data_IF_766920015666
#
_entry.id   IF_766920015666
#
_cell.length_a   1.000
_cell.length_b   1.000
_cell.length_c   1.000
_cell.angle_alpha   90.00
_cell.angle_beta   90.00
_cell.angle_gamma   90.00
#
_symmetry.space_group_name_H-M   'P 1'
#
loop_
_entity.id
_entity.type
_entity.pdbx_description
1 polymer ?
#
# COMPACT_ATOMS: atom_id res chain seq x y z
N UNK A 1 3.65 9.42 15.19
CA UNK A 1 4.42 9.73 13.93
C UNK A 1 5.26 8.59 14.26
N UNK A 2 5.27 7.29 13.28
CA UNK A 2 5.95 6.31 13.14
C UNK A 2 6.50 6.32 12.03
N UNK A 3 6.38 7.09 11.06
CA UNK A 3 6.77 7.22 9.49
C UNK A 3 8.14 7.48 9.04
N UNK A 4 9.14 6.66 8.03
CA UNK A 4 10.62 6.83 8.76
C UNK A 4 10.61 8.57 7.06
N UNK A 5 11.01 9.42 7.82
CA UNK A 5 11.86 10.17 7.34
C UNK A 5 12.50 10.40 6.14
N UNK A 6 12.60 11.29 5.45
CA UNK A 6 13.81 11.06 4.10
C UNK A 6 14.93 10.60 4.40
N UNK A 7 15.49 11.20 5.54
CA UNK A 7 16.75 11.19 5.96
C UNK A 7 16.89 10.01 6.77
N UNK A 8 15.75 9.05 7.32
CA UNK A 8 16.27 7.81 7.56
C UNK A 8 16.07 6.84 6.55
N UNK A 9 15.69 6.76 5.09
CA UNK A 9 15.83 6.41 3.95
C UNK A 9 17.23 6.33 3.85
N UNK A 10 17.15 7.82 3.69
CA UNK A 10 18.59 7.77 2.73
C UNK A 10 20.23 6.84 3.45
N UNK A 11 19.76 6.60 5.21
CA UNK A 11 20.85 5.67 5.45
C UNK A 11 20.78 4.31 5.06
N UNK A 12 19.52 4.13 3.97
CA UNK A 12 19.85 2.89 3.42
C UNK A 12 20.99 2.50 2.48
N UNK A 13 21.34 3.60 1.87
CA UNK A 13 22.28 3.33 1.07
C UNK A 13 23.65 2.99 1.68
N UNK A 14 23.88 3.10 3.00
CA UNK A 14 24.78 2.96 3.74
C UNK A 14 24.70 1.62 4.42
N UNK A 15 23.83 0.90 4.53
CA UNK A 15 23.12 -0.23 5.15
C UNK A 15 22.34 -0.82 4.40
N UNK A 16 22.63 -2.00 3.84
CA UNK A 16 22.20 -2.84 3.12
C UNK A 16 21.47 -4.03 3.77
N UNK A 17 21.51 -4.59 5.21
CA UNK A 17 20.69 -4.99 5.96
C UNK A 17 19.32 -4.36 5.80
N UNK A 18 18.59 -2.97 5.45
CA UNK A 18 17.50 -2.22 5.54
C UNK A 18 17.08 -2.81 3.82
N UNK A 19 15.93 -3.60 3.64
CA UNK A 19 15.00 -3.78 2.58
C UNK A 19 14.12 -3.26 3.07
N UNK A 20 13.31 -3.16 3.99
CA UNK A 20 11.78 -1.99 3.35
C UNK A 20 12.03 -0.99 4.94
N UNK A 21 10.93 -0.28 4.32
CA UNK A 21 10.33 0.94 5.01
C UNK A 21 9.41 1.26 5.12
N UNK A 22 8.49 1.82 5.96
CA UNK A 22 6.92 2.00 5.94
C UNK A 22 6.75 3.28 5.38
N UNK A 23 5.89 3.08 4.16
CA UNK A 23 5.89 3.94 3.14
C UNK A 23 4.19 4.44 3.47
N UNK A 24 3.33 3.99 3.99
CA UNK A 24 2.11 4.11 4.43
C UNK A 24 2.04 5.08 5.56
N UNK A 25 1.02 6.11 6.07
CA UNK A 25 0.84 6.68 7.37
C UNK A 25 0.14 5.42 8.39
N UNK A 26 0.02 5.59 9.75
CA UNK A 26 -0.81 4.40 10.63
C UNK A 26 -2.02 3.85 9.94
N UNK A 27 -2.56 2.71 10.43
CA UNK A 27 -3.84 2.14 9.96
C UNK A 27 -5.02 2.66 11.02
N UNK A 28 -5.64 2.98 10.16
CA UNK A 28 -7.29 3.59 11.02
C UNK A 28 -8.36 2.74 10.59
N UNK A 29 -9.12 2.22 10.87
CA UNK A 29 -10.46 2.01 9.88
C UNK A 29 -10.77 2.79 9.28
N UNK A 30 -11.53 2.54 8.33
CA UNK A 30 -12.26 3.52 7.35
C UNK A 30 -11.50 4.87 6.68
N UNK A 31 -10.02 5.32 7.37
CA UNK A 31 -8.99 6.29 6.97
C UNK A 31 -8.55 5.73 5.56
N UNK A 32 -7.98 6.51 4.61
CA UNK A 32 -7.36 6.70 3.41
C UNK A 32 -5.45 6.39 3.84
N UNK A 33 -5.07 6.20 4.50
CA UNK A 33 -3.55 6.07 4.78
C UNK A 33 -2.45 5.37 4.14
N UNK A 34 -3.16 4.73 3.21
CA UNK A 34 -2.83 4.18 1.50
C UNK A 34 -2.48 5.49 0.62
N UNK A 35 -2.98 6.57 0.73
CA UNK A 35 -2.89 7.64 -0.31
C UNK A 35 -1.17 8.06 -0.33
N UNK A 36 -0.58 8.57 0.37
CA UNK A 36 0.83 9.01 0.45
C UNK A 36 1.89 7.45 -0.05
N UNK A 37 1.88 6.63 -0.15
CA UNK A 37 2.39 5.33 -0.80
C UNK A 37 2.65 5.48 -1.70
N UNK A 38 1.83 5.90 -3.00
CA UNK A 38 2.12 5.98 -4.13
C UNK A 38 2.97 6.46 -4.54
N UNK A 39 3.03 7.90 -3.72
CA UNK A 39 4.37 8.81 -4.33
C UNK A 39 5.28 8.11 -3.19
N UNK A 40 5.77 8.03 -2.07
CA UNK A 40 6.20 7.39 -1.07
C UNK A 40 7.41 6.37 -1.67
N UNK A 41 6.72 5.07 -2.61
CA UNK A 41 7.16 3.92 -3.03
C UNK A 41 7.89 3.90 -4.48
N UNK A 42 7.74 5.73 -4.72
CA UNK A 42 8.41 6.00 -6.03
C UNK A 42 9.83 6.34 -5.03
N UNK A 43 9.65 6.66 -4.27
CA UNK A 43 11.65 7.70 -3.41
C UNK A 43 11.96 5.86 -2.73
N UNK A 44 11.25 5.30 -1.95
CA UNK A 44 12.05 4.21 -1.48
C UNK A 44 12.70 2.90 -2.52
N UNK A 45 11.56 2.68 -3.51
CA UNK A 45 12.13 2.08 -4.68
C UNK A 45 13.61 2.18 -5.21
N UNK A 46 13.62 3.81 -5.52
CA UNK A 46 15.14 4.42 -6.14
C UNK A 46 15.53 3.88 -5.01
N UNK A 47 15.78 3.91 -3.77
CA UNK A 47 16.86 3.38 -2.85
C UNK A 47 17.04 1.91 -2.94
N UNK A 48 16.26 0.96 -3.31
CA UNK A 48 15.89 -0.26 -3.07
C UNK A 48 15.10 -0.77 -2.44
N UNK A 49 14.95 -0.32 -1.43
CA UNK A 49 13.45 -0.55 -0.03
C UNK A 49 12.69 -0.59 -0.75
N UNK A 50 11.77 -1.78 -0.36
CA UNK A 50 10.54 -2.27 -0.19
C UNK A 50 9.40 -1.33 0.87
N UNK A 51 8.80 -0.75 -0.86
CA UNK A 51 7.35 -0.24 0.10
C UNK A 51 6.72 -0.66 1.07
N UNK A 52 6.49 -0.68 2.84
CA UNK A 52 5.50 -1.39 3.54
C UNK A 52 4.65 -0.73 4.02
N UNK A 53 3.34 -0.78 3.52
CA UNK A 53 1.84 -0.47 3.90
C UNK A 53 2.16 -0.41 5.52
N UNK A 54 1.26 0.22 6.61
CA UNK A 54 0.81 -0.87 7.72
C UNK A 54 -0.40 -1.52 7.54
N UNK A 55 -0.64 -2.31 8.79
CA UNK A 55 -1.50 -3.10 8.88
C UNK A 55 -2.91 -3.09 7.91
N UNK A 56 -3.83 -4.03 8.32
CA UNK A 56 -5.45 -3.57 7.77
C UNK A 56 -6.22 -4.69 8.57
N UNK A 57 -7.46 -4.29 8.83
CA UNK A 57 -8.36 -5.65 8.80
C UNK A 57 -8.89 -6.39 7.59
N UNK A 58 -8.65 -7.49 7.72
CA UNK A 58 -9.51 -8.67 6.86
C UNK A 58 -10.93 -8.43 6.31
N UNK A 59 -11.46 -8.24 7.68
CA UNK A 59 -13.06 -7.97 8.03
C UNK A 59 -13.70 -7.12 7.61
N UNK A 60 -14.72 -6.66 7.17
CA UNK A 60 -15.28 -5.31 7.89
C UNK A 60 -15.40 -5.17 9.55
N UNK A 61 -16.15 -5.74 9.94
CA UNK A 61 -16.24 -5.63 11.30
C UNK A 61 -15.43 -6.60 12.43
N UNK A 62 -15.20 -5.95 13.47
CA UNK A 62 -13.47 -6.23 14.30
C UNK A 62 -14.94 -6.09 16.13
N UNK A 63 -15.04 -7.02 16.62
CA UNK A 63 -15.75 -6.90 17.70
C UNK A 63 -14.89 -6.58 19.10
N UNK A 64 -15.09 -5.60 19.79
CA UNK A 64 -14.48 -5.55 20.66
C UNK A 64 -12.98 -4.85 20.81
N UNK A 65 -12.58 -4.35 20.24
CA UNK A 65 -11.47 -3.35 19.87
C UNK A 65 -10.97 -2.79 20.97
N UNK A 66 -10.26 -2.94 21.61
CA UNK A 66 -10.03 -1.60 22.93
C UNK A 66 -9.30 -0.51 22.78
N UNK A 67 -9.04 -0.05 21.25
CA UNK A 67 -8.48 0.88 21.09
C UNK A 67 -9.41 1.86 20.15
N UNK A 68 -10.41 1.05 19.82
CA UNK A 68 -11.50 2.21 18.64
C UNK A 68 -13.11 1.73 18.88
N UNK A 69 -12.69 2.57 20.42
CA UNK A 69 -13.71 2.90 21.19
C UNK A 69 -14.79 3.94 20.53
N UNK A 70 -15.82 4.29 20.25
CA UNK A 70 -16.71 4.87 19.49
C UNK A 70 -16.68 4.74 17.95
N UNK A 71 -16.84 3.31 18.05
CA UNK A 71 -17.76 3.02 16.43
C UNK A 71 -17.02 2.87 15.36
N UNK A 72 -15.58 3.48 15.55
CA UNK A 72 -14.69 2.67 13.96
C UNK A 72 -14.18 1.19 14.24
N UNK A 73 -15.20 0.52 14.75
CA UNK A 73 -15.05 -1.45 14.49
C UNK A 73 -15.35 -1.95 13.00
N UNK A 74 -15.86 -0.76 12.25
CA UNK A 74 -15.68 -1.62 10.86
C UNK A 74 -14.75 -0.89 9.95
N UNK A 75 -14.05 -1.73 9.04
CA UNK A 75 -13.53 -1.20 7.97
C UNK A 75 -14.17 -1.35 6.65
N UNK A 76 -14.31 -0.48 5.65
CA UNK A 76 -15.36 -0.15 4.64
C UNK A 76 -14.81 -1.13 3.67
N UNK A 77 -12.84 -0.73 3.23
CA UNK A 77 -11.80 -0.80 2.12
C UNK A 77 -10.88 -1.87 2.69
N UNK A 78 -11.42 -2.95 2.95
CA UNK A 78 -10.59 -4.59 3.56
C UNK A 78 -10.19 -4.85 1.98
N UNK A 79 -11.04 -5.33 0.79
CA UNK A 79 -10.53 -5.87 -0.21
C UNK A 79 -9.34 -4.54 -0.61
N UNK A 80 -9.39 -3.27 -0.89
CA UNK A 80 -8.93 -2.46 -1.42
C UNK A 80 -6.94 -2.22 -0.63
N UNK A 81 -7.44 -2.19 0.78
CA UNK A 81 -6.04 -2.63 1.96
C UNK A 81 -5.18 -3.79 1.38
N UNK A 82 -5.99 -5.04 1.49
CA UNK A 82 -5.20 -6.39 0.94
C UNK A 82 -4.34 -5.87 -0.28
N UNK A 83 -5.27 -5.11 -1.54
CA UNK A 83 -4.57 -4.94 -2.65
C UNK A 83 -2.82 -3.84 -2.43
N UNK A 84 -3.72 -3.04 -1.72
CA UNK A 84 -2.58 -2.31 -1.68
C UNK A 84 -1.17 -3.02 -0.69
N UNK A 85 -1.27 -3.65 0.20
CA UNK A 85 -0.78 -4.02 0.99
C UNK A 85 0.32 -5.69 0.13
N UNK A 86 -0.63 -6.09 -1.09
CA UNK A 86 0.21 -7.43 -1.68
C UNK A 86 0.91 -6.66 -2.84
N UNK A 87 0.73 -5.29 -3.09
CA UNK A 87 1.04 -4.38 -4.53
C UNK A 87 2.42 -3.76 -4.22
N UNK A 88 2.56 -3.38 -2.95
CA UNK A 88 3.66 -2.56 -2.45
C UNK A 88 5.19 -3.29 -2.26
N UNK A 89 5.20 -4.18 -2.44
CA UNK A 89 6.60 -5.08 -2.20
C UNK A 89 7.02 -5.44 -0.47
N UNK A 90 6.12 -4.67 0.45
CA UNK A 90 6.30 -4.48 1.63
C UNK A 90 6.03 -6.71 2.36
N UNK A 91 6.10 -6.06 3.44
CA UNK A 91 4.91 -7.70 4.35
C UNK A 91 3.26 -7.14 3.87
N UNK A 92 2.89 -8.23 3.93
CA UNK A 92 1.33 -8.43 3.76
C UNK A 92 1.30 -8.82 5.44
N UNK A 93 0.32 -7.88 6.26
CA UNK A 93 -0.01 -7.83 7.76
C UNK A 93 -1.02 -7.53 7.93
N UNK A 94 -1.92 -8.47 7.35
CA UNK A 94 -3.07 -8.59 8.43
C UNK A 94 -3.16 -8.22 9.71
N UNK A 95 -4.29 -7.71 10.27
CA UNK A 95 -4.35 -7.40 11.85
C UNK A 95 -5.32 -7.17 12.85
N UNK A 96 -6.41 -8.27 12.34
CA UNK A 96 -7.75 -8.85 12.57
C UNK A 96 -7.46 -9.37 14.12
N UNK A 97 -8.43 -9.25 14.85
CA UNK A 97 -8.33 -9.69 16.05
C UNK A 97 -8.46 -11.21 15.96
N UNK A 98 -8.64 -12.33 17.00
CA UNK A 98 -8.15 -13.85 17.33
C UNK A 98 -9.98 -14.18 16.95
N UNK A 99 -9.56 -14.97 15.93
CA UNK A 99 -10.97 -15.79 14.92
C UNK A 99 -12.01 -14.85 14.67
N UNK A 100 -11.16 -13.36 14.22
CA UNK A 100 -11.71 -12.44 13.37
C UNK A 100 -11.11 -12.20 11.59
N UNK A 101 -10.25 -13.16 11.34
CA UNK A 101 -9.71 -12.60 9.91
C UNK A 101 -10.37 -14.04 8.56
N UNK A 102 -10.67 -12.81 7.51
CA UNK A 102 -10.81 -13.27 6.37
C UNK A 102 -9.75 -14.25 5.52
N UNK A 103 -9.58 -15.41 5.86
CA UNK A 103 -8.76 -16.00 5.32
C UNK A 103 -9.04 -16.15 3.83
N UNK A 104 -9.94 -16.04 3.59
CA UNK A 104 -10.27 -15.83 2.07
C UNK A 104 -9.81 -15.05 1.21
N UNK A 105 -10.26 -13.96 1.67
CA UNK A 105 -9.24 -12.37 1.26
C UNK A 105 -7.82 -12.25 1.81
N UNK A 106 -7.05 -12.62 2.83
CA UNK A 106 -5.75 -12.71 2.68
C UNK A 106 -5.18 -13.64 1.50
N UNK A 107 -5.53 -14.75 2.04
CA UNK A 107 -4.94 -15.98 1.13
C UNK A 107 -5.14 -15.16 -0.25
N UNK A 108 -5.73 -14.17 -1.04
CA UNK A 108 -5.09 -13.53 -2.46
C UNK A 108 -4.26 -12.97 -2.54
N UNK A 109 -3.65 -12.72 -1.34
CA UNK A 109 -2.27 -12.02 -1.29
C UNK A 109 -1.24 -13.09 -1.84
N UNK A 110 -1.15 -14.41 -1.56
CA UNK A 110 -0.43 -15.63 -1.99
C UNK A 110 -0.79 -16.69 -2.70
N UNK A 111 0.43 -17.44 -3.27
CA UNK A 111 -0.19 -18.80 -3.86
C UNK A 111 -0.86 -19.56 -3.32
N UNK A 112 -1.09 -20.71 -3.45
CA UNK A 112 -1.64 -21.96 -2.86
C UNK A 112 -0.89 -22.68 -1.81
N UNK A 113 0.50 -22.59 -2.12
CA UNK A 113 1.43 -23.10 -0.85
C UNK A 113 1.72 -22.02 0.28
N UNK A 114 1.46 -20.81 0.00
CA UNK A 114 1.15 -19.75 1.00
C UNK A 114 2.64 -18.73 0.50
N UNK A 115 3.55 -18.89 -0.45
CA UNK A 115 3.96 -17.89 -0.96
C UNK A 115 3.50 -16.63 -1.19
N UNK A 116 4.16 -15.40 -0.98
CA UNK A 116 3.77 -14.01 -1.06
C UNK A 116 3.69 -13.65 -2.49
N UNK A 117 2.65 -13.03 -3.34
CA UNK A 117 2.80 -12.07 -4.20
C UNK A 117 3.14 -10.76 -4.47
N UNK A 118 3.89 -11.28 -5.25
CA UNK A 118 5.19 -9.48 -5.36
C UNK A 118 5.28 -9.06 -6.18
N UNK A 119 4.63 -7.87 -6.98
CA UNK A 119 5.05 -7.05 -7.70
C UNK A 119 6.93 -7.36 -8.50
N UNK A 120 6.89 -7.38 -9.60
CA UNK A 120 8.37 -7.04 -9.86
C UNK A 120 9.09 -5.63 -9.41
N UNK A 121 8.20 -4.40 -9.62
CA UNK A 121 8.39 -3.09 -9.20
C UNK A 121 6.91 -2.78 -7.91
N UNK A 122 6.93 -2.17 -6.78
CA UNK A 122 6.35 -1.90 -6.29
C UNK A 122 5.11 -0.80 -6.62
N UNK A 123 4.01 -1.23 -6.20
CA UNK A 123 3.07 -0.28 -7.04
C UNK A 123 2.81 1.23 -6.76
N UNK A 124 3.60 2.26 -7.55
CA UNK A 124 3.54 3.67 -7.61
C UNK A 124 2.61 4.52 -8.66
N UNK A 125 2.66 5.96 -7.93
CA UNK A 125 1.65 6.83 -8.84
C UNK A 125 2.11 7.12 -9.79
N UNK A 126 0.91 7.33 -10.59
CA UNK A 126 1.52 7.07 -12.43
C UNK A 126 1.64 8.97 -12.41
N UNK A 127 2.84 9.23 -13.45
CA UNK A 127 3.04 10.25 -13.86
C UNK A 127 1.90 11.65 -14.18
N UNK A 128 0.91 11.07 -14.61
CA UNK A 128 -0.51 11.81 -15.36
C UNK A 128 -1.16 12.02 -14.15
N UNK A 129 -1.35 11.38 -12.73
CA UNK A 129 -2.00 11.39 -11.51
C UNK A 129 -1.22 12.39 -11.10
N UNK A 130 0.14 12.19 -10.78
CA UNK A 130 0.98 13.47 -10.10
C UNK A 130 0.91 14.66 -10.91
N UNK A 131 0.44 14.82 -11.79
CA UNK A 131 0.48 15.93 -12.95
C UNK A 131 -1.09 16.63 -12.38
N UNK A 132 -2.02 15.90 -12.47
CA UNK A 132 -3.17 15.92 -11.98
C UNK A 132 -3.23 16.40 -10.58
N UNK A 133 -3.18 16.06 -9.74
CA UNK A 133 -3.16 16.84 -8.25
C UNK A 133 -2.26 17.91 -8.74
N UNK A 134 -0.80 18.03 -8.97
CA UNK A 134 -0.16 19.28 -9.10
C UNK A 134 -1.26 20.27 -9.99
N UNK A 135 -2.00 20.14 -11.00
CA UNK A 135 -2.39 21.21 -11.70
C UNK A 135 -3.98 21.55 -11.32
N UNK A 136 -4.08 21.13 -11.15
CA UNK A 136 -5.88 20.75 -9.59
C UNK A 136 -6.89 20.89 -10.51
N UNK A 137 -8.01 21.07 -10.26
CA UNK A 137 -9.15 20.43 -10.70
C UNK A 137 -10.11 20.68 -12.47
N UNK A 138 -10.02 22.00 -12.76
CA UNK A 138 -10.31 22.49 -14.02
C UNK A 138 -8.81 22.63 -14.91
N UNK A 139 -7.89 22.67 -14.59
CA UNK A 139 -6.65 22.67 -15.28
C UNK A 139 -6.37 21.49 -15.53
N UNK A 140 -6.33 20.60 -14.80
CA UNK A 140 -6.58 18.97 -14.79
C UNK A 140 -7.53 18.39 -15.75
N UNK A 141 -8.75 18.48 -15.20
CA UNK A 141 -9.62 18.32 -16.39
C UNK A 141 -9.53 18.83 -17.98
N UNK A 142 -9.10 20.25 -18.09
CA UNK A 142 -8.70 20.51 -19.56
C UNK A 142 -8.04 19.90 -20.21
N UNK A 143 -6.59 19.64 -19.46
CA UNK A 143 -5.66 18.59 -19.78
C UNK A 143 -5.90 16.73 -19.88
N UNK A 144 -6.74 16.81 -19.93
CA UNK A 144 -7.53 15.06 -19.96
C UNK A 144 -6.72 14.11 -18.71
N UNK A 145 -6.34 14.63 -18.25
CA UNK A 145 -5.66 14.15 -16.79
C UNK A 145 -6.92 13.23 -15.91
N UNK A 146 -6.24 12.36 -15.44
CA UNK A 146 -7.12 11.18 -14.49
C UNK A 146 -7.34 11.50 -13.19
N UNK A 147 -8.66 11.99 -12.55
CA UNK A 147 -8.93 12.42 -11.35
C UNK A 147 -9.22 11.21 -10.48
N UNK A 148 -8.25 11.59 -8.76
CA UNK A 148 -8.28 10.38 -8.10
C UNK A 148 -6.55 9.76 -8.54
N UNK A 149 -6.74 8.41 -7.57
CA UNK A 149 -5.41 7.71 -7.44
C UNK A 149 -5.30 6.98 -8.21
N UNK A 150 -4.27 6.79 -9.52
CA UNK A 150 -4.01 5.67 -9.89
C UNK A 150 -2.64 5.41 -10.22
N UNK A 151 -2.98 4.01 -9.87
CA UNK A 151 -0.90 3.66 -9.90
C UNK A 151 -1.07 2.62 -10.59
N UNK A 152 0.13 1.62 -10.92
CA UNK A 152 0.73 0.91 -11.34
C UNK A 152 1.85 -0.25 -10.89
N UNK A 153 1.43 -1.29 -11.16
CA UNK A 153 2.24 -2.35 -10.51
C UNK A 153 2.57 -3.32 -11.12
N UNK A 154 4.06 -3.00 -12.21
CA UNK A 154 4.54 -3.84 -12.74
C UNK A 154 4.89 -5.25 -12.96
N UNK A 155 4.73 -6.54 -13.60
CA UNK A 155 5.18 -8.06 -12.99
C UNK A 155 5.51 -8.61 -13.67
N UNK A 156 6.67 -9.26 -13.79
CA UNK A 156 7.48 -10.02 -15.56
C UNK A 156 7.05 -11.16 -14.05
N UNK A 157 6.20 -12.19 -15.30
CA UNK A 157 6.27 -13.29 -14.58
C UNK A 157 6.34 -14.65 -16.22
N UNK A 158 7.36 -15.55 -15.82
CA UNK A 158 8.21 -16.42 -16.93
C UNK A 158 8.42 -14.87 -18.37
N UNK A 159 8.86 -14.28 -17.81
CA UNK A 159 9.27 -13.40 -19.54
C UNK A 159 8.66 -12.48 -19.48
N UNK A 160 7.38 -12.72 -18.94
CA UNK A 160 6.00 -11.85 -19.98
C UNK A 160 5.72 -10.27 -19.07
N UNK A 161 5.75 -8.93 -19.63
CA UNK A 161 5.30 -8.36 -18.61
C UNK A 161 3.96 -7.44 -18.33
N UNK A 162 3.62 -7.32 -17.54
CA UNK A 162 2.04 -7.11 -16.86
C UNK A 162 2.11 -5.58 -16.52
N UNK A 163 0.83 -4.73 -16.43
CA UNK A 163 1.00 -3.22 -16.35
C UNK A 163 2.03 -2.46 -16.61
N UNK A 164 1.42 -2.27 -18.28
CA UNK A 164 2.24 -0.85 -18.99
C UNK A 164 1.64 0.22 -18.58
#
# INVERSE_FOLDING_TARGET
>A
YCMSFARHLMQSVEIPAVTQARASGDYQPGMDQWHPLGTTAIFTHALGVAASKDSFWSTDYQPGHPHYHHGATHEPHSRLQSVVLTLTKGPVAPSDGVHCSDAKLIMRSATADGTLLQPSTPAKKLDRAILAAALGGPAAAAAGLPDGEVWIAPSVISGRRFGR
#
